data_IF_464821808296
#
_entry.id   IF_464821808296
#
_cell.length_a   1.000
_cell.length_b   1.000
_cell.length_c   1.000
_cell.angle_alpha   90.00
_cell.angle_beta   90.00
_cell.angle_gamma   90.00
#
_symmetry.space_group_name_H-M   'P 1'
#
loop_
_entity.id
_entity.type
_entity.pdbx_description
1 polymer ?
#
# COMPACT_ATOMS: atom_id res chain seq x y z
N UNK A 1 -39.96 12.30 15.43
CA UNK A 1 -38.63 12.36 15.72
C UNK A 1 -37.55 11.90 15.09
N UNK A 2 -36.90 12.18 14.19
CA UNK A 2 -35.75 11.75 13.79
C UNK A 2 -34.20 11.34 14.77
N UNK A 3 -33.87 10.08 15.29
CA UNK A 3 -33.07 10.05 16.57
C UNK A 3 -31.09 10.67 15.82
N UNK A 4 -30.75 12.32 15.78
CA UNK A 4 -29.85 11.93 15.34
C UNK A 4 -28.89 10.35 16.08
N UNK A 5 -28.15 10.52 15.33
CA UNK A 5 -27.32 9.10 15.16
C UNK A 5 -25.95 9.49 15.36
N UNK A 6 -25.34 9.80 16.13
CA UNK A 6 -24.33 10.53 16.05
C UNK A 6 -23.03 9.44 15.37
N UNK A 7 -23.11 9.85 13.88
CA UNK A 7 -21.95 9.06 13.50
C UNK A 7 -21.28 9.71 13.25
N UNK A 8 -19.80 9.13 13.18
CA UNK A 8 -18.65 10.19 13.26
C UNK A 8 -18.33 9.80 12.14
N UNK A 9 -17.82 10.72 11.67
CA UNK A 9 -17.50 11.66 9.96
C UNK A 9 -16.66 10.56 9.07
N UNK A 10 -15.98 9.84 9.66
CA UNK A 10 -14.44 8.59 9.21
C UNK A 10 -15.99 7.31 8.69
N UNK A 11 -17.02 6.98 10.06
CA UNK A 11 -17.39 5.86 9.55
C UNK A 11 -19.14 5.97 8.61
N UNK A 12 -19.67 7.65 7.84
CA UNK A 12 -20.42 7.88 7.30
C UNK A 12 -19.91 7.12 5.81
N UNK A 13 -19.11 7.27 5.51
CA UNK A 13 -18.33 6.39 3.90
C UNK A 13 -19.06 5.22 4.30
N UNK A 14 -18.51 4.30 4.75
CA UNK A 14 -19.25 2.83 4.68
C UNK A 14 -20.39 2.81 5.22
N UNK A 15 -21.24 3.70 5.91
CA UNK A 15 -22.57 3.51 6.55
C UNK A 15 -23.20 3.59 5.02
N UNK A 16 -22.64 4.96 4.18
CA UNK A 16 -23.23 4.88 3.50
C UNK A 16 -23.30 3.56 1.87
N UNK A 17 -22.00 3.36 2.12
CA UNK A 17 -22.11 2.47 1.34
C UNK A 17 -22.64 1.05 2.05
N UNK A 18 -22.74 0.44 3.03
CA UNK A 18 -23.54 -0.20 3.26
C UNK A 18 -25.07 0.26 3.38
N UNK A 19 -25.79 0.78 3.45
CA UNK A 19 -26.89 0.96 2.96
C UNK A 19 -27.03 1.16 1.63
N UNK A 20 -25.92 1.24 0.76
CA UNK A 20 -26.31 1.33 -0.90
C UNK A 20 -26.34 -0.30 -1.45
N UNK A 21 -25.43 -1.16 -1.09
CA UNK A 21 -24.87 -2.12 -1.39
C UNK A 21 -24.39 -3.20 -0.55
N UNK A 22 -24.86 -3.03 0.65
CA UNK A 22 -25.04 -4.32 1.96
C UNK A 22 -23.83 -4.66 2.00
N UNK A 23 -23.43 -4.75 3.80
CA UNK A 23 -22.10 -4.60 4.23
C UNK A 23 -21.63 -5.79 4.44
N UNK A 24 -22.14 -6.91 3.82
CA UNK A 24 -20.71 -8.13 3.18
C UNK A 24 -20.08 -7.46 1.76
N UNK A 25 -20.51 -6.72 0.88
CA UNK A 25 -19.63 -6.39 0.03
C UNK A 25 -18.60 -5.27 0.51
N UNK A 26 -18.69 -4.60 1.16
CA UNK A 26 -18.22 -3.31 1.71
C UNK A 26 -17.18 -3.96 2.53
N UNK A 27 -17.31 -4.87 3.17
CA UNK A 27 -16.42 -5.56 3.85
C UNK A 27 -15.03 -6.11 3.14
N UNK A 28 -15.77 -7.20 2.40
CA UNK A 28 -15.06 -8.19 1.08
C UNK A 28 -14.03 -7.14 0.25
N UNK A 29 -14.49 -5.83 0.43
CA UNK A 29 -14.17 -4.56 -0.72
C UNK A 29 -13.48 -3.77 0.03
N UNK A 30 -13.34 -3.90 1.21
CA UNK A 30 -12.63 -2.85 2.20
C UNK A 30 -11.20 -3.67 2.72
N UNK A 31 -11.31 -5.06 2.95
CA UNK A 31 -10.40 -6.03 2.71
C UNK A 31 -9.96 -6.13 1.90
N UNK A 32 -10.58 -6.68 0.84
CA UNK A 32 -9.57 -6.51 -0.93
C UNK A 32 -8.98 -5.75 -0.97
N UNK A 33 -9.36 -4.17 -0.82
CA UNK A 33 -9.09 -2.76 -1.03
C UNK A 33 -7.63 -2.63 -0.46
N UNK A 34 -8.33 -2.51 1.35
CA UNK A 34 -6.67 -2.92 2.20
C UNK A 34 -5.64 -3.30 1.18
N UNK A 35 -5.79 -4.90 1.13
CA UNK A 35 -4.97 -5.96 0.75
C UNK A 35 -4.09 -5.49 -0.53
N UNK A 36 -4.63 -5.05 -1.76
CA UNK A 36 -4.18 -4.52 -3.08
C UNK A 36 -3.53 -2.97 -3.11
N UNK A 37 -4.11 -2.43 -2.35
CA UNK A 37 -3.46 -1.29 -1.83
C UNK A 37 -2.46 -0.91 -1.25
N UNK A 38 -1.97 -2.19 -0.44
CA UNK A 38 -0.92 -2.24 0.25
C UNK A 38 0.55 -3.14 -0.79
N UNK A 39 -0.60 -3.65 -1.73
CA UNK A 39 0.29 -4.45 -2.71
C UNK A 39 1.19 -3.43 -3.86
N UNK A 40 0.37 -2.49 -3.85
CA UNK A 40 0.54 -1.87 -5.30
C UNK A 40 0.92 -0.24 -5.24
N UNK A 41 1.11 0.51 -4.22
CA UNK A 41 1.76 1.80 -4.00
C UNK A 41 3.31 1.51 -3.30
N UNK A 42 3.81 1.08 -3.95
CA UNK A 42 5.21 0.99 -3.13
C UNK A 42 6.46 1.61 -4.23
N UNK A 43 6.04 3.13 -4.45
CA UNK A 43 7.24 4.08 -4.99
C UNK A 43 8.17 3.93 -4.34
N UNK A 44 9.36 3.22 -5.12
CA UNK A 44 10.68 3.75 -4.81
C UNK A 44 11.74 4.51 -3.59
N UNK A 45 12.91 3.89 -3.42
CA UNK A 45 13.38 4.11 -2.16
C UNK A 45 13.23 5.74 -1.78
N UNK A 46 13.29 5.81 -0.69
CA UNK A 46 13.68 7.34 0.11
C UNK A 46 15.39 7.57 0.03
N UNK A 47 15.25 8.68 -0.63
CA UNK A 47 16.67 9.23 -1.31
C UNK A 47 16.82 9.97 0.27
N UNK A 48 17.42 10.30 1.00
CA UNK A 48 17.86 10.93 1.85
C UNK A 48 19.04 11.93 1.35
N UNK A 49 19.03 12.99 0.93
CA UNK A 49 19.55 14.32 0.69
C UNK A 49 20.87 15.11 1.90
N UNK A 50 21.97 14.46 2.04
CA UNK A 50 22.48 14.84 3.07
C UNK A 50 23.35 16.51 2.76
N UNK A 51 23.52 17.16 3.54
CA UNK A 51 24.14 18.61 3.85
C UNK A 51 24.93 18.14 5.35
N UNK A 52 25.80 16.56 5.47
CA UNK A 52 26.19 16.57 6.97
C UNK A 52 25.50 15.99 7.33
N UNK A 53 25.01 14.72 7.84
CA UNK A 53 23.72 14.10 8.79
C UNK A 53 24.89 13.23 9.58
N UNK A 54 24.95 12.88 10.76
CA UNK A 54 25.26 11.98 11.36
C UNK A 54 24.37 11.11 12.25
N UNK A 55 23.74 9.97 11.66
CA UNK A 55 23.11 9.37 12.37
C UNK A 55 23.54 8.15 13.48
N UNK A 56 23.19 9.00 14.65
CA UNK A 56 23.27 8.29 16.19
C UNK A 56 22.44 7.04 16.17
N UNK A 57 23.33 6.19 16.89
CA UNK A 57 22.36 5.17 16.95
C UNK A 57 21.77 5.28 18.41
N UNK A 58 20.03 4.75 18.46
CA UNK A 58 19.21 4.32 19.35
C UNK A 58 19.39 3.89 20.10
N UNK A 59 19.76 2.38 19.75
CA UNK A 59 20.45 1.35 20.49
C UNK A 59 21.48 0.72 20.72
N UNK A 60 22.56 0.10 21.73
CA UNK A 60 23.36 -0.05 22.14
C UNK A 60 24.31 -1.22 21.30
N UNK A 61 23.55 -1.79 20.45
CA UNK A 61 23.83 -2.88 19.04
C UNK A 61 24.18 -2.49 17.65
N UNK A 62 23.33 -0.73 17.86
CA UNK A 62 23.40 -0.14 16.50
C UNK A 62 24.82 0.64 16.20
N UNK A 63 25.12 0.74 15.13
CA UNK A 63 26.41 1.56 14.74
C UNK A 63 26.21 3.15 13.96
N UNK A 64 26.79 3.55 14.61
CA UNK A 64 26.76 4.90 13.83
C UNK A 64 27.67 5.07 12.58
N UNK A 65 26.51 5.96 11.78
CA UNK A 65 27.17 5.94 10.33
C UNK A 65 26.95 7.16 10.12
N UNK A 66 28.43 8.30 9.37
CA UNK A 66 29.00 9.32 8.95
C UNK A 66 28.69 9.47 7.87
N UNK A 67 27.52 10.50 7.03
CA UNK A 67 27.43 10.62 5.56
C UNK A 67 28.26 11.96 5.48
N UNK A 68 29.01 11.94 4.43
CA UNK A 68 29.66 13.37 4.27
C UNK A 68 28.75 14.33 3.20
N UNK A 69 29.13 15.37 3.10
CA UNK A 69 28.40 15.94 1.94
C UNK A 69 28.14 16.05 0.69
N UNK A 70 27.02 15.53 -0.22
CA UNK A 70 27.08 15.25 -1.80
C UNK A 70 27.04 13.12 -1.50
N UNK A 71 26.68 12.97 0.13
CA UNK A 71 26.33 11.13 0.01
C UNK A 71 24.74 11.30 0.13
N UNK A 72 24.60 9.99 -0.31
CA UNK A 72 23.00 9.73 -0.14
C UNK A 72 22.89 8.38 0.62
N UNK A 73 21.69 8.23 1.60
CA UNK A 73 21.22 6.75 1.96
C UNK A 73 19.53 6.43 1.13
N UNK A 74 20.05 5.00 0.33
CA UNK A 74 19.16 4.91 -0.30
C UNK A 74 18.10 3.64 0.94
N UNK A 75 16.80 3.59 1.22
CA UNK A 75 15.95 2.52 1.93
C UNK A 75 15.51 1.75 0.62
N UNK A 76 16.45 0.63 0.79
CA UNK A 76 16.07 -0.20 -0.28
C UNK A 76 14.51 -1.30 0.13
N UNK A 77 13.11 0.23 0.33
CA UNK A 77 11.83 -0.36 0.04
C UNK A 77 11.58 -1.74 0.03
N UNK A 78 11.71 -2.34 -1.30
CA UNK A 78 11.49 -3.55 -2.13
C UNK A 78 12.06 -4.32 -1.78
N UNK A 79 13.70 -4.55 -1.43
CA UNK A 79 14.48 -5.38 -0.49
C UNK A 79 13.44 -5.83 0.83
N UNK A 80 13.48 -4.78 1.63
CA UNK A 80 12.46 -4.95 2.68
C UNK A 80 11.31 -5.63 2.71
N UNK A 81 10.26 -5.80 1.41
CA UNK A 81 9.42 -6.36 1.96
C UNK A 81 9.58 -7.63 0.87
N UNK A 82 10.08 -7.59 0.46
CA UNK A 82 10.86 -9.44 -0.07
C UNK A 82 11.72 -9.79 0.79
N UNK A 83 12.32 -9.48 2.21
CA UNK A 83 12.75 -10.18 2.96
C UNK A 83 12.32 -11.50 4.09
N UNK A 84 12.77 -12.37 3.62
CA UNK A 84 11.86 -13.77 4.54
C UNK A 84 11.99 -13.34 5.91
N UNK A 85 12.78 -12.16 6.60
CA UNK A 85 13.06 -12.29 8.08
C UNK A 85 11.68 -11.33 8.67
N UNK A 86 11.24 -10.53 7.76
CA UNK A 86 10.20 -9.57 7.82
C UNK A 86 8.82 -10.57 7.54
N UNK A 87 8.66 -10.79 6.32
CA UNK A 87 7.45 -11.48 5.88
C UNK A 87 7.38 -12.81 5.16
N UNK A 88 7.03 -13.93 6.30
CA UNK A 88 6.94 -14.94 5.54
C UNK A 88 6.40 -15.48 4.21
N UNK A 89 6.92 -16.06 3.24
CA UNK A 89 6.38 -15.94 2.21
C UNK A 89 6.21 -15.17 1.03
N UNK A 90 7.68 -14.49 1.25
CA UNK A 90 7.08 -13.03 0.43
C UNK A 90 7.05 -12.58 -0.84
N UNK A 91 7.29 -13.71 -1.50
CA UNK A 91 6.87 -13.69 -2.37
C UNK A 91 5.37 -13.75 -3.16
N UNK A 92 4.47 -14.58 -2.25
CA UNK A 92 3.41 -14.94 -2.36
C UNK A 92 2.31 -13.62 -1.87
N UNK A 93 0.88 -13.09 -2.94
CA UNK A 93 0.01 -12.17 -2.37
C UNK A 93 -0.70 -13.05 -1.17
N UNK A 94 -0.80 -12.35 -0.30
CA UNK A 94 -1.16 -12.60 1.27
C UNK A 94 -1.88 -10.89 1.92
N UNK A 95 -3.06 -11.23 1.20
CA UNK A 95 -3.93 -9.56 1.68
C UNK A 95 -3.83 -9.73 3.34
N UNK A 96 -4.40 -10.95 3.67
CA UNK A 96 -4.82 -11.07 4.90
C UNK A 96 -3.90 -10.75 6.56
N UNK A 97 -2.19 -10.74 5.67
CA UNK A 97 -1.39 -10.20 6.60
C UNK A 97 -1.60 -8.71 7.16
N UNK A 98 -1.89 -8.16 6.28
CA UNK A 98 -2.32 -6.55 6.73
C UNK A 98 -3.75 -6.37 7.28
N UNK A 99 -4.56 -7.35 7.61
CA UNK A 99 -5.80 -7.32 8.36
C UNK A 99 -5.63 -6.49 9.59
N UNK A 100 -6.40 -6.72 10.62
CA UNK A 100 -6.69 -5.84 11.27
C UNK A 100 -6.12 -6.89 13.00
N UNK A 101 -6.24 -8.31 12.96
CA UNK A 101 -6.02 -9.21 13.83
C UNK A 101 -4.63 -9.33 13.98
N UNK A 102 -3.70 -9.11 12.16
CA UNK A 102 -2.65 -9.23 12.08
C UNK A 102 -1.59 -8.12 11.93
N UNK A 103 -2.42 -7.11 11.90
CA UNK A 103 -1.61 -5.60 11.86
C UNK A 103 -0.58 -5.53 13.12
N UNK A 104 -0.67 -5.89 14.04
CA UNK A 104 -0.18 -5.86 15.48
C UNK A 104 1.10 -6.55 14.86
N UNK A 105 1.60 -8.08 14.32
CA UNK A 105 2.31 -8.97 14.32
C UNK A 105 3.42 -8.22 12.85
N UNK A 106 2.94 -6.72 12.02
CA UNK A 106 4.04 -6.50 11.75
C UNK A 106 5.15 -5.91 12.50
N UNK A 107 6.77 -6.00 12.45
CA UNK A 107 7.39 -5.34 12.93
C UNK A 107 7.75 -3.82 12.57
N UNK A 108 7.89 -3.02 13.43
CA UNK A 108 8.02 -1.61 13.05
C UNK A 108 9.03 -1.66 12.16
N UNK A 109 8.66 -0.11 10.96
CA UNK A 109 9.75 -0.36 10.04
C UNK A 109 10.19 -1.02 8.85
N UNK A 110 9.01 -2.17 9.14
CA UNK A 110 9.61 -2.77 7.90
C UNK A 110 8.42 -3.30 6.91
N UNK A 111 7.61 -2.17 7.38
CA UNK A 111 6.25 -1.98 5.80
C UNK A 111 5.95 -0.27 5.90
N UNK A 112 6.52 0.40 5.38
CA UNK A 112 5.76 2.03 5.32
C UNK A 112 5.92 2.35 3.50
N UNK A 113 4.98 2.27 3.47
CA UNK A 113 4.29 2.78 1.48
C UNK A 113 4.42 3.56 1.17
N UNK A 114 3.93 4.76 2.13
CA UNK A 114 4.15 5.98 2.21
C UNK A 114 4.85 6.68 2.89
N UNK A 115 6.11 6.04 3.38
CA UNK A 115 7.41 6.22 3.98
C UNK A 115 6.82 6.79 5.62
N UNK A 116 7.69 6.93 6.44
CA UNK A 116 7.86 7.26 7.89
C UNK A 116 8.73 8.29 8.49
N UNK A 117 8.10 9.03 9.40
CA UNK A 117 9.28 9.75 10.40
C UNK A 117 8.08 10.91 9.80
N UNK A 118 8.78 12.29 10.22
CA UNK A 118 8.02 13.63 10.02
C UNK A 118 8.01 13.92 7.84
N UNK A 119 8.69 13.14 7.45
CA UNK A 119 8.30 13.24 5.94
C UNK A 119 7.69 12.35 5.09
N UNK A 120 6.64 11.81 5.94
CA UNK A 120 5.95 10.92 5.73
C UNK A 120 4.99 11.08 4.33
N UNK A 121 4.56 10.81 3.60
CA UNK A 121 3.56 11.21 2.84
C UNK A 121 2.05 11.41 3.53
N UNK A 122 2.29 12.97 2.95
CA UNK A 122 1.06 14.22 3.39
C UNK A 122 -0.61 13.88 2.51
N UNK A 123 0.14 13.11 1.44
CA UNK A 123 -1.05 12.39 0.37
C UNK A 123 -1.55 11.09 0.82
N UNK A 124 -1.47 10.52 1.54
CA UNK A 124 -1.49 9.03 1.84
C UNK A 124 -2.68 8.90 1.89
N UNK A 125 -3.84 9.15 2.99
CA UNK A 125 -5.07 9.55 3.28
C UNK A 125 -5.95 9.86 1.73
N UNK A 126 -5.38 11.04 1.16
CA UNK A 126 -6.35 10.93 -0.11
C UNK A 126 -6.13 10.31 -1.39
N UNK A 127 -4.73 9.63 -1.47
CA UNK A 127 -4.92 8.28 -1.87
C UNK A 127 -5.61 7.02 -2.06
N UNK A 128 -5.44 6.84 -0.41
CA UNK A 128 -6.44 5.92 -0.02
C UNK A 128 -7.63 6.22 -0.21
N UNK A 129 -8.26 7.22 -0.01
CA UNK A 129 -9.67 7.33 -0.29
C UNK A 129 -10.01 7.14 -2.19
N UNK A 130 -9.07 7.97 -3.10
CA UNK A 130 -9.36 7.75 -4.44
C UNK A 130 -9.33 6.56 -4.80
N UNK A 131 -8.41 5.55 -4.24
CA UNK A 131 -8.65 4.32 -4.76
C UNK A 131 -9.66 3.62 -4.66
N UNK A 132 -9.78 3.36 -2.93
CA UNK A 132 -11.31 3.10 -2.31
C UNK A 132 -12.36 3.33 -3.18
N UNK A 133 -12.53 4.28 -3.84
CA UNK A 133 -13.62 5.15 -4.38
C UNK A 133 -13.72 4.20 -5.84
N UNK A 134 -12.40 4.23 -6.13
CA UNK A 134 -11.85 4.36 -8.20
C UNK A 134 -12.51 2.76 -8.18
N UNK A 135 -11.55 1.97 -6.95
CA UNK A 135 -11.69 0.64 -7.17
C UNK A 135 -13.26 0.10 -6.72
N UNK A 136 -13.66 0.51 -5.90
CA UNK A 136 -15.75 0.09 -5.27
C UNK A 136 -16.14 0.48 -6.75
N UNK A 137 -16.21 1.26 -7.39
CA UNK A 137 -17.39 1.58 -8.64
C UNK A 137 -16.56 0.78 -9.58
N UNK A 138 -15.30 0.14 -10.08
CA UNK A 138 -15.10 -0.78 -11.02
C UNK A 138 -15.47 -2.21 -10.54
N UNK A 139 -15.79 -2.30 -9.34
CA UNK A 139 -15.88 -3.93 -8.75
C UNK A 139 -17.13 -3.75 -8.61
N UNK A 140 -18.16 -2.82 -8.33
CA UNK A 140 -19.48 -2.93 -8.46
C UNK A 140 -20.06 -2.78 -10.14
N UNK A 141 -19.22 -2.58 -10.80
CA UNK A 141 -20.16 -2.58 -12.14
C UNK A 141 -19.26 -3.41 -13.40
N UNK A 142 -18.80 -3.99 -12.96
CA UNK A 142 -17.39 -4.96 -13.92
C UNK A 142 -16.59 -6.12 -13.08
N UNK A 143 -16.43 -6.66 -13.93
CA UNK A 143 -15.37 -7.90 -13.85
C UNK A 143 -14.46 -7.54 -14.47
N UNK A 144 -13.28 -7.65 -13.28
CA UNK A 144 -11.70 -7.20 -14.17
C UNK A 144 -11.49 -9.04 -14.70
N UNK A 145 -11.14 -8.93 -15.79
CA UNK A 145 -10.42 -10.32 -16.66
C UNK A 145 -9.37 -10.01 -17.56
N UNK A 146 -8.32 -10.59 -17.25
CA UNK A 146 -6.89 -11.14 -17.86
C UNK A 146 -7.65 -11.15 -19.42
N UNK A 147 -6.94 -10.42 -20.05
CA UNK A 147 -6.54 -10.08 -21.67
C UNK A 147 -5.73 -11.17 -22.57
N UNK A 148 -5.16 -11.08 -23.88
CA UNK A 148 -4.25 -11.77 -24.47
C UNK A 148 -2.98 -11.08 -24.03
N UNK A 149 -2.83 -9.96 -23.68
CA UNK A 149 -2.22 -9.08 -23.46
C UNK A 149 -1.44 -9.18 -22.10
N UNK A 150 -2.35 -10.04 -21.47
CA UNK A 150 -1.87 -9.96 -19.87
C UNK A 150 -0.42 -10.47 -19.21
N UNK A 151 0.05 -9.87 -18.74
CA UNK A 151 1.70 -10.73 -18.26
C UNK A 151 1.08 -11.44 -16.94
N UNK A 152 1.41 -12.65 -17.08
CA UNK A 152 0.78 -13.50 -16.11
C UNK A 152 1.63 -14.60 -15.96
N UNK A 153 2.81 -14.88 -14.61
CA UNK A 153 2.62 -13.45 -13.81
C UNK A 153 3.25 -11.93 -14.16
N UNK A 154 2.74 -11.34 -12.89
CA UNK A 154 3.22 -9.95 -13.51
C UNK A 154 5.12 -9.87 -13.84
N UNK A 155 5.49 -9.19 -14.61
CA UNK A 155 6.92 -9.00 -15.06
C UNK A 155 7.19 -7.36 -14.70
N UNK A 156 7.84 -7.24 -13.26
CA UNK A 156 8.20 -5.79 -13.07
C UNK A 156 9.29 -5.46 -14.18
N UNK A 157 9.51 -3.89 -14.96
CA UNK A 157 10.20 -3.49 -15.26
C UNK A 157 11.44 -2.94 -14.72
N UNK A 158 12.79 -3.75 -14.65
CA UNK A 158 13.87 -3.31 -14.03
C UNK A 158 14.51 -2.06 -14.37
N UNK A 159 14.42 -1.53 -15.23
CA UNK A 159 15.44 -0.22 -15.80
C UNK A 159 14.52 1.23 -14.94
N UNK A 160 13.79 1.28 -14.59
CA UNK A 160 13.29 2.25 -13.90
C UNK A 160 13.38 2.53 -12.14
N UNK A 161 13.73 3.78 -11.86
CA UNK A 161 13.18 3.79 -10.18
C UNK A 161 11.94 3.70 -9.64
N UNK A 162 10.98 3.89 -10.66
CA UNK A 162 9.67 3.83 -10.41
C UNK A 162 9.17 2.33 -10.47
N UNK A 163 8.75 1.58 -9.98
CA UNK A 163 8.17 0.45 -10.04
C UNK A 163 7.12 0.38 -11.35
N UNK A 164 7.17 -0.47 -12.22
CA UNK A 164 6.29 -0.24 -13.61
C UNK A 164 6.43 -1.87 -13.97
N UNK A 165 5.13 -2.53 -14.36
CA UNK A 165 5.34 -3.14 -15.74
C UNK A 165 5.89 -3.11 -16.80
N UNK A 166 6.54 -4.25 -16.98
CA UNK A 166 7.27 -4.07 -18.50
C UNK A 166 6.74 -3.70 -19.45
N UNK A 167 4.90 -4.26 -19.50
CA UNK A 167 4.19 -4.23 -21.35
C UNK A 167 2.38 -3.39 -19.82
N UNK A 168 2.52 -2.76 -18.50
CA UNK A 168 1.59 -1.90 -17.94
C UNK A 168 0.82 -2.79 -17.62
N UNK A 169 -0.23 -2.79 -17.31
CA UNK A 169 -1.55 -3.25 -16.80
C UNK A 169 -2.42 -3.75 -18.25
N UNK A 170 -2.60 -4.37 -19.34
CA UNK A 170 -3.59 -4.77 -19.83
C UNK A 170 -4.70 -5.69 -18.85
N UNK A 171 -5.84 -5.30 -18.73
CA UNK A 171 -6.83 -5.94 -18.27
C UNK A 171 -8.50 -5.11 -18.83
N UNK A 172 -9.25 -6.36 -19.15
CA UNK A 172 -10.55 -6.15 -19.61
C UNK A 172 -11.10 -5.72 -18.33
N UNK A 173 -12.67 -5.32 -18.95
CA UNK A 173 -13.39 -5.09 -18.37
C UNK A 173 -15.26 -5.86 -18.61
N UNK A 174 -15.77 -6.52 -18.11
CA UNK A 174 -16.55 -7.21 -17.99
C UNK A 174 -17.58 -6.41 -17.45
N UNK A 175 -18.87 -6.21 -18.47
CA UNK A 175 -19.96 -5.61 -17.44
C UNK A 175 -20.50 -6.54 -16.48
N UNK A 176 -20.65 -5.89 -14.97
CA UNK A 176 -21.56 -6.81 -14.35
C UNK A 176 -23.11 -6.84 -14.70
N UNK A 177 -23.79 -7.59 -14.64
CA UNK A 177 -25.51 -8.05 -15.15
C UNK A 177 -26.47 -8.10 -13.78
#
# INVERSE_FOLDING_TARGET
>A
MRKQMNIKRSDMFELLMEERYGKKRVEETEESIQGSFYENVGGSGLLVHSLIVLLEPEEPEEKSVTLDVDEYAIIPILAVYHDSQYFEDPEKFIPERFSSENRRNIITYTYFPFGVCPRNCIGSRFALLEIKAVLFHILCHFEIVPTQETNIPLQIDKSSFNVKSVNGFPLGLKRRV
#
